data_IF_014308608801
#
_entry.id   IF_014308608801
#
_cell.length_a   1.000
_cell.length_b   1.000
_cell.length_c   1.000
_cell.angle_alpha   90.00
_cell.angle_beta   90.00
_cell.angle_gamma   90.00
#
_symmetry.space_group_name_H-M   'P 1'
#
loop_
_entity.id
_entity.type
_entity.pdbx_description
1 polymer ?
#
# COMPACT_ATOMS: atom_id res chain seq x y z
N UNK A 1 -15.93 17.96 -3.47
CA UNK A 1 -15.98 17.06 -1.90
C UNK A 1 -16.57 16.11 -1.74
N UNK A 2 -17.71 15.73 -2.42
CA UNK A 2 -18.60 14.34 -2.24
C UNK A 2 -18.12 13.14 -2.78
N UNK A 3 -17.45 13.43 -3.87
CA UNK A 3 -17.00 12.05 -4.66
C UNK A 3 -15.83 10.95 -3.54
N UNK A 4 -14.97 11.85 -2.67
CA UNK A 4 -14.04 10.75 -2.36
C UNK A 4 -14.56 9.98 -1.30
N UNK A 5 -15.82 11.11 -0.05
CA UNK A 5 -16.00 9.97 0.60
C UNK A 5 -17.42 8.86 -0.04
N UNK A 6 -18.03 8.87 -1.31
CA UNK A 6 -18.99 8.38 -1.57
C UNK A 6 -17.78 7.29 -2.32
N UNK A 7 -17.16 7.01 -2.78
CA UNK A 7 -16.10 5.90 -2.95
C UNK A 7 -16.00 5.04 -2.07
N UNK A 8 -15.03 5.92 -1.01
CA UNK A 8 -15.08 5.04 0.15
C UNK A 8 -16.44 4.33 1.18
N UNK A 9 -17.52 4.84 0.59
CA UNK A 9 -18.74 4.30 0.89
C UNK A 9 -19.25 3.29 0.35
N UNK A 10 -18.86 3.19 -0.95
CA UNK A 10 -19.01 2.21 -2.06
C UNK A 10 -18.33 0.90 -2.18
N UNK A 11 -16.83 1.04 -1.93
CA UNK A 11 -16.04 0.39 -1.36
C UNK A 11 -16.30 -0.49 -0.20
N UNK A 12 -16.84 0.22 1.13
CA UNK A 12 -17.00 -0.28 2.41
C UNK A 12 -18.24 -1.06 2.17
N UNK A 13 -19.19 -0.70 1.30
CA UNK A 13 -20.65 -1.38 0.91
C UNK A 13 -20.35 -2.32 -0.15
N UNK A 14 -19.11 -2.85 -0.74
CA UNK A 14 -18.57 -3.89 -1.28
C UNK A 14 -19.47 -3.47 -3.26
N UNK A 15 -19.88 -2.14 -3.63
CA UNK A 15 -20.19 -1.89 -4.68
C UNK A 15 -18.95 -1.76 -5.49
N UNK A 16 -17.75 -2.48 -5.86
CA UNK A 16 -16.69 -2.56 -6.26
C UNK A 16 -16.47 -1.69 -7.51
N UNK A 17 -17.59 -2.42 -8.27
CA UNK A 17 -17.72 -1.57 -9.84
C UNK A 17 -17.80 -0.44 -9.94
N UNK A 18 -18.59 0.13 -9.18
CA UNK A 18 -19.01 1.74 -8.61
C UNK A 18 -18.21 2.51 -8.73
N UNK A 19 -17.49 2.18 -7.35
CA UNK A 19 -16.33 2.56 -6.62
C UNK A 19 -15.12 2.63 -7.48
N UNK A 20 -14.77 1.72 -8.70
CA UNK A 20 -13.58 1.79 -8.74
C UNK A 20 -14.20 2.85 -10.48
N UNK A 21 -15.19 3.09 -10.86
CA UNK A 21 -15.36 3.89 -11.87
C UNK A 21 -15.29 5.40 -11.45
N UNK A 22 -15.77 5.11 -10.09
CA UNK A 22 -15.73 6.81 -9.98
C UNK A 22 -14.62 7.33 -8.70
N UNK A 23 -13.51 6.26 -8.45
CA UNK A 23 -12.24 6.47 -8.16
C UNK A 23 -11.28 6.99 -9.35
N UNK A 24 -11.22 6.19 -10.48
CA UNK A 24 -10.73 6.12 -11.87
C UNK A 24 -10.99 7.59 -12.69
N UNK A 25 -12.78 8.28 -12.42
CA UNK A 25 -12.57 9.54 -12.87
C UNK A 25 -11.96 10.31 -12.17
N UNK A 26 -11.90 10.31 -10.53
CA UNK A 26 -11.66 11.62 -9.34
C UNK A 26 -10.23 11.39 -9.72
N UNK A 27 -9.13 10.31 -10.05
CA UNK A 27 -8.10 10.37 -10.35
C UNK A 27 -7.36 10.86 -11.47
N UNK A 28 -8.70 10.89 -12.97
CA UNK A 28 -8.33 11.63 -13.83
C UNK A 28 -8.64 13.06 -13.70
N UNK A 29 -9.33 13.54 -13.03
CA UNK A 29 -9.57 14.98 -12.56
C UNK A 29 -8.30 15.62 -11.89
N UNK A 30 -8.48 14.85 -10.68
CA UNK A 30 -6.89 15.33 -10.05
C UNK A 30 -5.57 15.35 -10.73
N UNK A 31 -6.16 14.01 -11.60
CA UNK A 31 -4.41 14.47 -12.62
C UNK A 31 -4.24 15.80 -13.28
N UNK A 32 -5.39 16.27 -14.43
CA UNK A 32 -5.18 16.91 -14.62
C UNK A 32 -5.42 18.58 -14.34
N UNK A 33 -5.60 18.88 -12.67
CA UNK A 33 -5.23 20.17 -11.90
C UNK A 33 -4.35 19.92 -11.10
N UNK A 34 -3.45 19.01 -11.28
CA UNK A 34 -2.41 18.56 -10.24
C UNK A 34 -2.42 18.38 -8.86
N UNK A 35 -3.32 18.32 -8.59
CA UNK A 35 -4.44 17.98 -7.22
C UNK A 35 -3.51 17.12 -6.27
N UNK A 36 -2.66 16.78 -5.57
CA UNK A 36 -2.01 15.28 -4.95
C UNK A 36 -2.86 15.14 -4.09
N UNK A 37 -3.63 15.68 -3.44
CA UNK A 37 -4.21 15.17 -2.49
C UNK A 37 -5.34 14.32 -2.39
N UNK A 38 -6.43 14.84 -2.87
CA UNK A 38 -7.33 13.70 -3.68
C UNK A 38 -6.90 12.61 -4.68
N UNK A 39 -5.92 12.95 -5.22
CA UNK A 39 -5.12 11.93 -6.21
C UNK A 39 -4.90 10.70 -5.21
N UNK A 40 -3.97 11.01 -4.24
CA UNK A 40 -3.38 10.55 -3.67
C UNK A 40 -4.50 9.57 -3.04
N UNK A 41 -5.74 9.61 -2.66
CA UNK A 41 -6.77 8.92 -1.79
C UNK A 41 -7.28 8.34 -2.88
N UNK A 42 -7.42 8.53 -4.05
CA UNK A 42 -7.99 8.13 -4.92
C UNK A 42 -7.68 6.56 -5.89
N UNK A 43 -5.84 6.98 -5.52
CA UNK A 43 -5.27 5.73 -5.87
C UNK A 43 -5.00 4.97 -4.57
N UNK A 44 -5.07 5.26 -3.65
CA UNK A 44 -5.21 4.39 -2.55
C UNK A 44 -6.78 3.53 -2.73
N UNK A 45 -7.85 3.97 -2.93
CA UNK A 45 -9.43 3.17 -3.05
C UNK A 45 -8.64 2.47 -4.12
N UNK A 46 -8.36 2.86 -5.29
CA UNK A 46 -8.53 2.29 -6.24
C UNK A 46 -7.26 0.69 -6.23
N UNK A 47 -6.23 0.65 -5.38
CA UNK A 47 -5.47 -0.23 -4.88
C UNK A 47 -6.49 -0.90 -4.36
N UNK A 48 -7.50 -0.80 -3.25
CA UNK A 48 -7.99 -1.75 -2.26
C UNK A 48 -9.03 -2.29 -3.07
N UNK A 49 -10.01 -1.61 -3.96
CA UNK A 49 -10.60 -2.12 -4.77
C UNK A 49 -10.11 -2.87 -5.72
N UNK A 50 -9.58 -2.48 -6.11
CA UNK A 50 -8.12 -3.97 -6.94
C UNK A 50 -7.74 -5.21 -6.37
N UNK A 51 -7.46 -5.25 -5.09
CA UNK A 51 -6.85 -5.89 -4.19
C UNK A 51 -8.35 -6.79 -3.94
N UNK A 52 -9.83 -6.55 -3.71
CA UNK A 52 -10.84 -7.06 -3.57
C UNK A 52 -11.38 -7.82 -4.53
N UNK A 53 -11.12 -6.89 -5.84
CA UNK A 53 -11.07 -7.66 -6.92
C UNK A 53 -10.23 -8.90 -7.36
N UNK A 54 -9.72 -9.26 -6.76
CA UNK A 54 -8.27 -10.30 -6.90
C UNK A 54 -7.71 -9.72 -7.99
N UNK A 55 -7.72 -8.61 -8.82
CA UNK A 55 -6.69 -7.96 -9.54
C UNK A 55 -5.18 -7.47 -8.88
N UNK A 56 -4.18 -8.34 -8.51
CA UNK A 56 -3.05 -7.98 -7.77
C UNK A 56 -2.42 -7.20 -8.41
N UNK A 57 -1.85 -7.23 -9.63
CA UNK A 57 -0.82 -6.14 -10.50
C UNK A 57 -1.24 -5.30 -10.19
N UNK A 58 -2.93 -4.61 -10.30
CA UNK A 58 -3.23 -3.30 -10.64
C UNK A 58 -3.30 -3.09 -9.12
N UNK A 59 -3.54 -3.58 -8.06
CA UNK A 59 -3.11 -3.21 -6.89
C UNK A 59 -1.92 -2.70 -6.34
N UNK A 60 -0.91 -3.44 -6.63
CA UNK A 60 0.49 -3.01 -6.50
C UNK A 60 0.22 -1.79 -7.23
N UNK A 61 0.21 -1.82 -8.68
CA UNK A 61 0.34 -0.43 -9.14
C UNK A 61 -0.08 0.62 -8.89
N UNK A 62 -1.43 0.81 -8.02
CA UNK A 62 -1.93 1.48 -7.30
C UNK A 62 -2.13 2.16 -6.36
N UNK A 63 -0.98 1.13 -5.69
CA UNK A 63 -0.06 1.59 -4.10
C UNK A 63 1.05 2.33 -4.54
N UNK A 64 1.77 1.79 -5.42
CA UNK A 64 2.77 2.30 -5.83
C UNK A 64 2.65 3.93 -6.36
N UNK A 65 1.56 4.38 -7.21
CA UNK A 65 1.51 5.58 -7.40
C UNK A 65 1.06 6.42 -6.35
N UNK A 66 0.23 6.09 -5.35
CA UNK A 66 -0.16 6.13 -4.66
C UNK A 66 0.87 6.80 -3.49
N UNK A 67 1.52 6.07 -3.06
CA UNK A 67 3.22 6.18 -2.39
C UNK A 67 4.16 7.34 -2.97
N UNK A 68 4.10 7.45 -4.23
CA UNK A 68 4.57 8.68 -5.17
C UNK A 68 3.94 9.68 -4.48
N UNK A 69 2.68 9.68 -4.88
CA UNK A 69 2.32 11.12 -4.41
C UNK A 69 2.07 11.79 -2.96
N UNK A 70 1.54 10.60 -2.59
CA UNK A 70 2.20 10.85 -0.41
C UNK A 70 3.35 11.65 -0.26
N UNK A 71 4.62 10.86 -0.64
CA UNK A 71 5.78 11.41 -0.63
C UNK A 71 5.81 12.74 -0.84
N UNK A 72 5.33 12.74 -1.87
CA UNK A 72 5.05 14.60 -2.11
C UNK A 72 4.52 15.56 -1.27
N UNK A 73 3.79 15.21 -0.78
CA UNK A 73 2.81 15.93 0.05
C UNK A 73 3.27 15.80 1.90
N UNK A 74 4.00 14.97 2.23
CA UNK A 74 4.57 14.33 3.46
C UNK A 74 3.91 14.19 4.45
N UNK A 75 2.74 13.00 4.26
CA UNK A 75 1.89 12.25 4.93
C UNK A 75 2.22 10.90 5.28
N UNK A 76 3.09 11.05 6.60
CA UNK A 76 3.71 9.74 7.01
C UNK A 76 2.68 8.82 7.55
N UNK A 77 1.68 9.20 7.94
CA UNK A 77 0.52 8.16 8.17
C UNK A 77 -0.75 7.48 6.57
N UNK A 78 -0.26 8.32 5.53
CA UNK A 78 -0.65 7.86 4.69
C UNK A 78 0.07 6.63 3.92
N UNK A 79 1.28 6.94 3.87
CA UNK A 79 2.53 6.20 3.56
C UNK A 79 2.09 4.99 3.91
N UNK A 80 2.55 4.80 5.70
CA UNK A 80 2.49 3.90 6.42
C UNK A 80 1.26 2.49 5.76
N UNK A 81 0.17 3.56 5.96
CA UNK A 81 -1.04 2.67 5.58
C UNK A 81 -1.32 2.05 3.93
N UNK A 82 -0.27 2.42 3.26
CA UNK A 82 -0.25 2.27 1.62
C UNK A 82 0.97 1.08 1.27
N UNK A 83 1.75 1.72 2.68
CA UNK A 83 2.68 0.44 2.29
C UNK A 83 2.36 -1.13 2.86
N UNK A 84 1.48 -1.15 3.94
CA UNK A 84 1.04 -2.06 4.33
C UNK A 84 -0.61 -2.94 3.41
N UNK A 85 -1.15 -1.69 2.23
CA UNK A 85 -1.42 -2.18 1.28
C UNK A 85 -0.93 -2.90 -0.14
N UNK A 86 0.48 -1.99 -0.31
CA UNK A 86 1.18 -2.61 -1.17
C UNK A 86 1.94 -4.47 -0.51
N UNK A 87 2.05 -4.52 0.56
CA UNK A 87 2.67 -5.27 1.01
C UNK A 87 1.47 -6.87 0.73
N UNK A 88 0.73 -6.09 1.41
CA UNK A 88 -0.35 -7.55 0.89
C UNK A 88 -0.90 -7.48 -0.48
N UNK A 89 -0.70 -6.76 -1.10
CA UNK A 89 -1.16 -7.13 -2.72
C UNK A 89 0.43 -8.05 -3.34
N UNK A 90 1.51 -7.42 -2.96
CA UNK A 90 2.75 -8.70 -3.35
C UNK A 90 2.88 -9.53 -2.67
N UNK A 91 2.02 -10.26 -1.99
CA UNK A 91 2.12 -11.54 -1.68
C UNK A 91 0.72 -11.67 -2.39
N UNK A 92 0.21 -11.49 -3.05
CA UNK A 92 -1.04 -12.00 -3.76
C UNK A 92 -0.61 -12.08 -5.55
N UNK A 93 0.50 -11.35 -5.37
CA UNK A 93 1.02 -11.67 -7.03
C UNK A 93 2.24 -12.73 -6.19
N UNK A 94 2.99 -13.75 -5.46
CA UNK A 94 3.85 -14.34 -5.21
C UNK A 94 5.29 -13.75 -5.30
N UNK A 95 5.17 -12.27 -5.38
CA UNK A 95 6.70 -12.19 -4.82
C UNK A 95 6.75 -12.27 -3.68
N UNK A 96 7.50 -13.26 -3.05
CA UNK A 96 7.57 -13.36 -1.28
C UNK A 96 8.60 -12.39 -0.82
N UNK A 97 9.81 -11.92 -1.85
CA UNK A 97 10.93 -11.24 -1.21
C UNK A 97 10.37 -9.63 -1.20
N UNK A 98 9.87 -9.36 -2.33
CA UNK A 98 8.75 -8.02 -2.13
C UNK A 98 8.23 -7.83 -1.02
N UNK A 99 7.31 -8.29 -1.10
CA UNK A 99 6.10 -8.62 0.21
C UNK A 99 6.72 -8.55 1.44
N UNK A 100 7.96 -9.46 1.69
CA UNK A 100 8.60 -9.50 3.11
C UNK A 100 9.30 -8.41 3.48
N UNK A 101 9.94 -7.58 2.21
CA UNK A 101 10.36 -6.74 2.72
C UNK A 101 9.23 -5.25 2.26
N UNK A 102 8.29 -5.32 1.79
CA UNK A 102 7.51 -4.06 2.03
C UNK A 102 6.79 -4.23 3.43
N UNK A 103 6.39 -5.68 4.04
CA UNK A 103 6.40 -5.92 5.49
C UNK A 103 6.94 -5.18 6.47
N UNK A 104 8.43 -5.44 6.23
CA UNK A 104 9.43 -4.64 7.33
C UNK A 104 9.52 -2.92 7.34
N UNK A 105 9.18 -2.66 5.96
CA UNK A 105 9.04 -1.01 4.99
C UNK A 105 7.70 -0.57 6.51
N UNK A 106 6.85 -1.36 6.36
CA UNK A 106 5.52 -0.70 6.38
C UNK A 106 5.79 -0.91 8.10
N UNK A 107 6.53 -1.55 8.75
CA UNK A 107 6.78 -1.95 9.89
C UNK A 107 7.31 -0.70 10.63
N UNK A 108 8.60 -0.47 9.97
CA UNK A 108 9.76 0.75 10.00
C UNK A 108 8.35 1.86 10.59
N UNK A 109 7.69 2.19 8.84
CA UNK A 109 7.31 3.76 9.27
C UNK A 109 6.07 3.98 10.02
N UNK A 110 5.50 2.97 10.44
CA UNK A 110 4.37 2.88 12.06
C UNK A 110 4.81 2.90 12.86
N UNK A 111 6.28 2.76 13.15
CA UNK A 111 7.41 3.24 14.41
C UNK A 111 7.21 5.02 14.28
N UNK A 112 7.79 5.48 13.13
CA UNK A 112 7.85 6.77 13.61
C UNK A 112 6.40 7.90 13.38
N UNK A 113 5.21 6.96 13.03
CA UNK A 113 4.25 7.74 13.32
C UNK A 113 3.68 7.63 15.21
N UNK A 114 4.06 6.64 15.84
CA UNK A 114 3.94 6.25 16.89
C UNK A 114 2.95 5.51 17.50
N UNK A 115 1.83 5.28 16.28
CA UNK A 115 0.88 4.34 16.69
C UNK A 115 0.83 3.20 15.84
N UNK A 116 0.99 1.28 16.41
CA UNK A 116 0.68 0.71 15.59
C UNK A 116 -0.27 0.76 14.96
N UNK A 117 -1.01 0.68 13.37
CA UNK A 117 -1.64 0.26 12.73
C UNK A 117 -3.16 0.91 13.03
N UNK A 118 -3.51 1.67 13.86
CA UNK A 118 -4.82 2.42 14.13
C UNK A 118 -5.85 2.75 13.45
N UNK A 119 -4.94 2.82 11.90
CA UNK A 119 -5.60 3.40 11.09
C UNK A 119 -6.40 2.49 9.98
N UNK A 120 -6.24 1.37 9.99
CA UNK A 120 -6.64 0.66 9.44
C UNK A 120 -7.28 -1.34 9.97
N UNK A 121 -7.89 -1.58 10.78
CA UNK A 121 -8.55 -2.08 11.52
C UNK A 121 -8.60 -3.11 10.49
N UNK A 122 -9.80 -3.32 9.26
CA UNK A 122 -10.01 -4.34 8.47
C UNK A 122 -8.51 -4.71 7.77
N UNK A 123 -7.58 -4.18 7.49
CA UNK A 123 -6.39 -4.56 6.65
C UNK A 123 -5.19 -5.65 7.72
N UNK A 124 -5.89 -5.56 9.45
CA UNK A 124 -5.13 -6.25 10.42
C UNK A 124 -4.85 -7.65 9.87
N UNK A 125 -6.02 -8.27 10.15
CA UNK A 125 -6.28 -9.22 9.93
C UNK A 125 -6.02 -9.77 8.31
N UNK A 126 -5.72 -8.75 7.29
CA UNK A 126 -5.10 -9.52 5.94
C UNK A 126 -4.16 -9.61 6.22
N UNK A 127 -3.08 -8.52 6.76
CA UNK A 127 -1.81 -8.51 7.45
C UNK A 127 -1.58 -10.19 7.91
N UNK A 128 -1.93 -10.21 9.02
CA UNK A 128 -1.32 -11.52 9.73
C UNK A 128 -1.65 -13.02 8.93
N UNK A 129 -2.31 -12.83 8.29
CA UNK A 129 -2.46 -14.17 7.30
C UNK A 129 -1.38 -13.98 5.94
N UNK A 130 -1.39 -12.74 5.32
CA UNK A 130 -0.31 -12.62 4.44
C UNK A 130 1.29 -12.70 5.05
N UNK A 131 1.53 -12.33 6.26
CA UNK A 131 2.70 -12.42 7.01
C UNK A 131 2.93 -14.37 7.69
N UNK A 132 1.86 -14.86 7.63
CA UNK A 132 1.69 -16.09 7.76
C UNK A 132 2.08 -17.29 6.65
N UNK A 133 1.28 -16.48 5.55
CA UNK A 133 1.70 -17.25 3.97
C UNK A 133 3.08 -17.19 3.93
N UNK A 134 3.63 -16.09 3.93
CA UNK A 134 4.97 -15.46 3.53
C UNK A 134 6.20 -16.64 4.64
N UNK A 135 5.75 -16.70 5.71
CA UNK A 135 6.45 -17.25 7.07
C UNK A 135 6.79 -19.23 6.60
N UNK A 136 5.19 -19.20 6.21
CA UNK A 136 5.22 -20.88 5.45
C UNK A 136 5.55 -20.58 4.41
N UNK A 137 5.69 -20.25 3.94
CA UNK A 137 6.85 -20.44 2.44
C UNK A 137 7.84 -19.84 2.24
N UNK A 138 8.57 -19.39 3.31
CA UNK A 138 10.04 -18.82 2.99
C UNK A 138 10.86 -19.09 3.99
N UNK A 139 9.89 -19.46 5.52
CA UNK A 139 11.09 -19.80 6.57
C UNK A 139 10.88 -18.83 7.37
N UNK A 140 10.55 -18.54 8.96
CA UNK A 140 10.50 -17.31 10.17
C UNK A 140 11.48 -16.77 9.91
N UNK A 141 13.13 -17.36 10.10
CA UNK A 141 13.88 -16.34 9.96
C UNK A 141 14.63 -15.92 8.42
N UNK A 142 13.99 -16.40 7.28
CA UNK A 142 14.30 -15.62 6.47
C UNK A 142 13.46 -14.24 5.84
N UNK A 143 12.29 -14.40 6.52
CA UNK A 143 11.22 -13.65 7.05
C UNK A 143 11.61 -12.13 7.63
N UNK A 144 12.38 -12.76 8.84
CA UNK A 144 12.40 -11.74 10.11
C UNK A 144 13.92 -11.06 9.37
N UNK A 145 14.80 -11.93 8.48
CA UNK A 145 16.15 -11.15 7.78
C UNK A 145 15.46 -9.92 7.14
N UNK A 146 15.10 -10.87 6.16
CA UNK A 146 14.22 -9.58 5.06
C UNK A 146 13.87 -8.63 5.79
N UNK A 147 12.97 -8.50 6.96
CA UNK A 147 11.68 -7.17 7.63
C UNK A 147 12.62 -6.45 7.92
N UNK A 148 14.42 -7.16 8.71
CA UNK A 148 14.81 -6.25 9.37
C UNK A 148 15.96 -5.77 8.35
N UNK A 149 16.04 -6.05 7.30
CA UNK A 149 17.03 -5.37 6.17
C UNK A 149 16.46 -4.16 5.77
N UNK A 150 14.69 -4.36 5.54
CA UNK A 150 14.09 -3.19 4.76
C UNK A 150 13.93 -2.21 6.46
N UNK A 151 14.34 -2.39 7.52
CA UNK A 151 13.89 -1.29 8.50
C UNK A 151 15.53 -0.21 8.38
N UNK A 152 16.48 -1.26 8.28
CA UNK A 152 18.08 -0.45 8.24
C UNK A 152 18.06 0.37 6.80
N UNK A 153 17.12 0.37 6.01
CA UNK A 153 17.24 1.06 4.59
C UNK A 153 16.50 2.20 5.05
N UNK A 154 17.54 3.72 4.59
CA UNK A 154 16.87 5.12 4.80
C UNK A 154 15.80 5.17 4.32
N UNK A 155 14.67 6.16 4.65
CA UNK A 155 13.27 5.90 4.43
C UNK A 155 13.55 6.63 2.68
N UNK A 156 14.31 7.63 2.50
CA UNK A 156 13.83 8.10 0.97
C UNK A 156 14.34 7.37 -0.31
N UNK A 157 15.42 6.02 0.25
CA UNK A 157 15.38 4.60 -0.68
C UNK A 157 14.07 3.93 -0.88
N UNK A 158 14.09 3.58 0.86
CA UNK A 158 13.09 2.64 0.53
C UNK A 158 11.55 3.49 -0.16
N UNK A 159 11.14 4.47 -0.12
CA UNK A 159 10.06 5.20 -0.72
C UNK A 159 9.60 4.96 -2.26
N UNK A 160 11.89 5.71 -2.36
CA UNK A 160 11.40 5.44 -3.79
C UNK A 160 11.67 3.94 -4.42
N UNK A 161 11.83 3.03 -4.11
CA UNK A 161 11.43 1.90 -4.55
C UNK A 161 10.40 1.42 -4.47
N UNK A 162 9.38 1.77 -3.12
CA UNK A 162 8.29 1.71 -2.96
C UNK A 162 7.40 2.37 -4.29
N UNK A 163 7.57 3.51 -4.32
CA UNK A 163 7.23 4.04 -5.41
C UNK A 163 7.19 3.89 -6.77
N UNK A 164 8.25 3.04 -7.46
CA UNK A 164 8.84 2.96 -8.44
C UNK A 164 9.14 1.96 -8.86
N UNK A 165 8.74 0.30 -7.91
CA UNK A 165 9.66 -0.53 -8.07
C UNK A 165 11.22 -0.54 -8.33
N UNK A 166 11.35 -2.09 -8.74
CA UNK A 166 13.13 -2.52 -9.24
C UNK A 166 13.62 -3.12 -8.38
N UNK A 167 15.12 -3.07 -8.18
CA UNK A 167 15.75 -3.98 -6.89
C UNK A 167 15.38 -3.01 -5.46
N UNK A 168 15.33 -4.17 -4.61
CA UNK A 168 15.22 -3.87 -3.48
C UNK A 168 16.58 -3.52 -2.46
N UNK A 169 16.28 -2.25 -1.92
CA UNK A 169 17.22 -1.50 -1.17
C UNK A 169 17.84 -2.45 -0.33
N UNK A 170 19.32 -2.35 -0.57
CA UNK A 170 20.38 -3.43 0.92
C UNK A 170 20.22 -4.98 0.39
N UNK A 171 19.60 -4.89 -0.94
CA UNK A 171 19.73 -6.57 -1.28
C UNK A 171 21.39 -7.34 -1.84
#
# INVERSE_FOLDING_TARGET
>A
MCRLVHVFALTGSGHLADARHEAGELRDICRASDEYWTRSYAEHQLALISFLEGRAQDAVAHARAALDAKQHIGDAFGIAMIMDLLAISLTDTGDRHAAAYAFGAAAHLWETVGHPQRGTPELASLRDRCEDTLVDAMGERAYDDICRQAATCDRQTLLSWAARGGHLPGA
#
